data_IF_072563506636
#
_entry.id   IF_072563506636
#
_cell.length_a   1.000
_cell.length_b   1.000
_cell.length_c   1.000
_cell.angle_alpha   90.00
_cell.angle_beta   90.00
_cell.angle_gamma   90.00
#
_symmetry.space_group_name_H-M   'P 1'
#
loop_
_entity.id
_entity.type
_entity.pdbx_description
1 polymer ?
#
# COMPACT_ATOMS: atom_id res chain seq x y z
N UNK A 1 -89.45 0.00 -20.81
CA UNK A 1 -89.56 -1.58 -20.37
C UNK A 1 -88.74 -1.80 -19.12
N UNK A 2 -89.61 -2.20 -18.46
CA UNK A 2 -89.15 -2.62 -16.54
C UNK A 2 -88.14 -2.09 -15.80
N UNK A 3 -88.80 -1.06 -14.69
CA UNK A 3 -89.09 -1.89 -13.88
C UNK A 3 -88.14 -2.91 -12.86
N UNK A 4 -87.79 -2.28 -11.65
CA UNK A 4 -88.13 -2.30 -10.81
C UNK A 4 -86.56 -2.40 -9.73
N UNK A 5 -86.42 -1.90 -8.04
CA UNK A 5 -87.25 -2.03 -6.87
C UNK A 5 -86.86 -1.17 -6.07
N UNK A 6 -87.71 -0.42 -5.03
CA UNK A 6 -87.44 0.13 -4.10
C UNK A 6 -86.99 -0.28 -2.69
N UNK A 7 -86.40 0.26 -1.68
CA UNK A 7 -86.63 1.14 -0.21
C UNK A 7 -86.53 -0.70 1.19
N UNK A 8 -85.98 -0.44 1.70
CA UNK A 8 -86.14 0.38 3.03
C UNK A 8 -84.40 0.35 4.03
N UNK A 9 -84.12 1.85 4.28
CA UNK A 9 -84.31 1.96 5.99
C UNK A 9 -83.98 0.55 6.76
N UNK A 10 -82.91 0.40 7.66
CA UNK A 10 -82.94 -0.30 9.10
C UNK A 10 -82.04 0.61 9.88
N UNK A 11 -82.41 1.61 10.85
CA UNK A 11 -82.21 1.98 11.84
C UNK A 11 -82.03 0.55 13.29
N UNK A 12 -80.42 1.04 13.61
CA UNK A 12 -80.11 0.42 15.01
C UNK A 12 -79.18 0.67 15.26
N UNK A 13 -78.52 2.18 15.88
CA UNK A 13 -78.67 1.99 17.35
C UNK A 13 -77.25 1.66 17.77
N UNK A 14 -75.87 1.61 18.00
CA UNK A 14 -75.31 1.77 19.67
C UNK A 14 -74.63 2.65 19.60
N UNK A 15 -75.16 3.82 20.28
CA UNK A 15 -74.09 4.40 21.23
C UNK A 15 -72.89 3.81 22.19
N UNK A 16 -71.35 4.20 21.80
CA UNK A 16 -70.57 3.89 23.11
C UNK A 16 -69.09 5.37 22.10
N UNK A 17 -69.57 6.74 22.77
CA UNK A 17 -68.63 7.45 22.87
C UNK A 17 -68.33 7.04 24.15
N UNK A 18 -66.86 6.70 24.30
CA UNK A 18 -66.13 6.78 25.03
C UNK A 18 -64.87 5.69 25.22
N UNK A 19 -63.47 6.25 24.59
CA UNK A 19 -62.06 6.05 25.24
C UNK A 19 -61.51 7.31 24.44
N UNK A 20 -61.20 8.09 24.85
CA UNK A 20 -60.31 8.93 25.68
C UNK A 20 -59.01 8.26 25.32
N UNK A 21 -58.14 8.78 24.64
CA UNK A 21 -57.02 8.61 24.82
C UNK A 21 -56.10 7.81 25.92
N UNK A 22 -55.11 7.17 25.42
CA UNK A 22 -54.17 6.71 25.97
C UNK A 22 -52.58 7.13 25.19
N UNK A 23 -52.05 7.85 25.28
CA UNK A 23 -50.58 8.40 25.05
C UNK A 23 -50.35 6.82 25.31
N UNK A 24 -49.64 5.98 23.92
CA UNK A 24 -49.22 5.28 24.35
C UNK A 24 -47.89 4.90 24.96
N UNK A 25 -48.06 4.88 25.87
CA UNK A 25 -46.74 4.64 27.11
C UNK A 25 -46.06 3.77 26.59
N UNK A 26 -45.13 4.17 25.54
CA UNK A 26 -44.08 3.14 25.42
C UNK A 26 -43.53 2.13 26.82
N UNK A 27 -43.21 1.42 27.22
CA UNK A 27 -42.92 0.89 28.40
C UNK A 27 -41.03 1.55 28.59
N UNK A 28 -40.97 1.73 29.46
CA UNK A 28 -39.64 2.10 29.71
C UNK A 28 -39.34 1.14 29.58
N UNK A 29 -37.65 1.13 28.81
CA UNK A 29 -36.82 0.48 28.93
C UNK A 29 -36.17 -0.97 29.88
N UNK A 30 -36.63 -1.56 29.98
CA UNK A 30 -36.02 -2.41 31.54
C UNK A 30 -34.78 -1.92 31.96
N UNK A 31 -34.06 -2.43 32.72
CA UNK A 31 -32.87 -2.14 33.39
C UNK A 31 -31.64 -3.20 32.54
N UNK A 32 -32.39 -4.34 32.56
CA UNK A 32 -31.52 -5.28 31.60
C UNK A 32 -31.61 -4.75 29.74
N UNK A 33 -32.30 -4.22 29.26
CA UNK A 33 -32.66 -4.06 28.21
C UNK A 33 -31.48 -2.61 27.85
N UNK A 34 -31.25 -1.36 29.13
CA UNK A 34 -30.70 -0.31 29.30
C UNK A 34 -29.38 -0.89 29.60
N UNK A 35 -28.79 -2.49 30.16
CA UNK A 35 -27.96 -2.55 30.30
C UNK A 35 -26.93 -3.25 28.61
N UNK A 36 -27.67 -4.03 28.08
CA UNK A 36 -27.90 -4.51 26.59
C UNK A 36 -27.40 -3.72 25.88
N UNK A 37 -28.10 -2.35 26.06
CA UNK A 37 -27.88 -1.31 24.77
C UNK A 37 -26.96 -0.35 25.03
N UNK A 38 -26.35 -0.22 26.50
CA UNK A 38 -24.82 0.30 26.70
C UNK A 38 -23.95 -0.69 26.56
N UNK A 39 -23.82 -1.91 26.83
CA UNK A 39 -22.62 -2.78 26.30
C UNK A 39 -22.93 -2.97 25.12
N UNK A 40 -23.81 -3.03 23.90
CA UNK A 40 -23.80 -2.51 22.32
C UNK A 40 -23.35 -1.73 22.28
N UNK A 41 -22.95 -0.52 22.85
CA UNK A 41 -22.63 1.23 22.44
C UNK A 41 -20.98 0.72 22.91
N UNK A 42 -20.65 -0.07 23.67
CA UNK A 42 -19.20 -0.36 24.09
C UNK A 42 -18.43 -1.19 23.10
N UNK A 43 -19.02 -2.19 23.00
CA UNK A 43 -18.40 -2.96 21.85
C UNK A 43 -17.76 -2.08 20.43
N UNK A 44 -19.26 -1.40 20.06
CA UNK A 44 -19.25 -1.16 19.29
C UNK A 44 -17.96 0.14 18.90
N UNK A 45 -17.86 1.17 20.32
CA UNK A 45 -16.85 1.73 20.20
C UNK A 45 -15.40 1.12 20.31
N UNK A 46 -15.29 -0.13 21.16
CA UNK A 46 -14.11 -0.72 21.05
C UNK A 46 -13.77 -1.57 19.45
N UNK A 47 -14.85 -2.28 18.83
CA UNK A 47 -14.55 -2.18 17.46
C UNK A 47 -14.17 -0.50 16.16
N UNK A 48 -14.65 0.48 16.67
CA UNK A 48 -14.14 1.44 16.03
C UNK A 48 -12.77 1.93 16.31
N UNK A 49 -12.69 1.88 17.71
CA UNK A 49 -11.20 1.93 18.17
C UNK A 49 -10.05 0.77 17.23
N UNK A 50 -10.36 -0.38 17.25
CA UNK A 50 -9.83 -1.58 16.71
C UNK A 50 -9.36 -0.85 15.24
N UNK A 51 -10.51 -0.39 14.58
CA UNK A 51 -10.42 -0.65 13.29
C UNK A 51 -9.75 1.00 12.85
N UNK A 52 -9.55 1.66 13.59
CA UNK A 52 -8.74 2.87 13.55
C UNK A 52 -7.30 2.70 13.55
N UNK A 53 -7.16 1.81 14.43
CA UNK A 53 -5.36 1.51 14.93
C UNK A 53 -5.14 0.94 13.85
N UNK A 54 -5.98 -0.26 13.39
CA UNK A 54 -5.21 -1.08 12.46
C UNK A 54 -5.48 -0.08 11.13
N UNK A 55 -6.25 1.16 11.08
CA UNK A 55 -6.15 1.93 9.63
C UNK A 55 -4.62 2.42 9.55
N UNK A 56 -4.14 3.07 10.71
CA UNK A 56 -3.20 4.11 11.13
C UNK A 56 -2.06 3.21 10.88
N UNK A 57 -1.71 1.80 11.57
CA UNK A 57 -0.37 0.92 11.47
C UNK A 57 -0.41 0.38 9.63
N UNK A 58 -1.85 0.44 9.06
CA UNK A 58 -1.65 0.14 7.82
C UNK A 58 -0.64 1.40 7.25
N UNK A 59 -1.72 2.44 7.34
CA UNK A 59 -1.03 3.68 6.96
C UNK A 59 0.36 4.04 7.16
N UNK A 60 1.13 3.64 8.67
CA UNK A 60 2.45 3.95 8.48
C UNK A 60 3.23 2.79 7.86
N UNK A 61 2.65 1.37 7.45
CA UNK A 61 3.17 0.39 6.89
C UNK A 61 3.11 1.31 5.14
N UNK A 62 2.35 1.81 4.81
CA UNK A 62 2.74 2.31 3.58
C UNK A 62 3.32 3.40 3.04
N UNK A 63 3.37 4.43 4.77
CA UNK A 63 4.44 5.61 4.19
C UNK A 63 5.78 4.89 4.28
N UNK A 64 5.97 3.98 5.24
CA UNK A 64 7.29 3.50 5.15
C UNK A 64 7.64 2.54 4.08
N UNK A 65 6.92 1.99 3.34
CA UNK A 65 7.13 1.21 2.17
C UNK A 65 7.17 1.97 1.05
N UNK A 66 6.53 3.22 0.76
CA UNK A 66 6.44 4.39 -0.27
C UNK A 66 8.45 5.35 0.18
N UNK A 67 8.33 5.09 1.31
CA UNK A 67 10.02 5.93 1.63
C UNK A 67 10.97 4.78 0.71
N UNK A 68 10.79 3.60 1.11
CA UNK A 68 11.74 2.34 0.79
C UNK A 68 11.93 2.73 -0.80
N UNK A 69 10.71 2.62 -1.52
CA UNK A 69 11.21 2.60 -3.06
C UNK A 69 11.23 3.59 -3.57
N UNK A 70 11.20 5.02 -2.94
CA UNK A 70 11.81 5.75 -3.78
C UNK A 70 12.83 6.26 -3.56
N UNK A 71 14.24 5.36 -4.65
CA UNK A 71 15.44 5.98 -4.47
C UNK A 71 15.75 7.05 -5.27
N UNK A 72 16.67 8.12 -4.06
CA UNK A 72 17.13 9.36 -4.31
C UNK A 72 18.49 8.95 -5.38
N UNK A 73 18.43 9.11 -6.60
CA UNK A 73 19.57 9.57 -7.65
C UNK A 73 19.92 11.05 -7.35
N UNK A 74 21.51 10.97 -7.63
CA UNK A 74 22.22 12.10 -7.54
C UNK A 74 23.40 12.01 -8.70
N UNK A 75 23.42 12.94 -9.69
CA UNK A 75 24.04 12.72 -10.64
C UNK A 75 25.27 13.52 -10.49
N UNK A 76 25.85 14.08 -9.12
CA UNK A 76 27.55 14.06 -8.02
C UNK A 76 27.51 13.37 -7.82
N UNK A 77 26.58 12.54 -7.38
CA UNK A 77 26.96 11.54 -6.18
C UNK A 77 28.01 10.35 -6.02
N UNK A 78 28.79 10.05 -5.21
CA UNK A 78 30.28 9.43 -5.16
C UNK A 78 29.83 7.88 -4.94
N UNK A 79 28.47 7.89 -4.81
CA UNK A 79 28.41 6.26 -4.42
C UNK A 79 27.70 5.55 -5.18
N UNK A 80 28.17 4.19 -6.16
CA UNK A 80 27.23 3.44 -6.64
C UNK A 80 26.90 2.17 -6.40
N UNK A 81 26.01 1.38 -6.81
CA UNK A 81 25.58 -0.04 -6.84
C UNK A 81 26.08 -0.96 -7.89
N UNK A 82 27.23 -1.86 -7.42
CA UNK A 82 27.35 -3.09 -8.75
C UNK A 82 26.61 -3.89 -8.63
N UNK A 83 26.32 -4.50 -9.54
CA UNK A 83 25.03 -5.57 -10.06
C UNK A 83 25.54 -7.07 -10.47
N UNK A 84 26.37 -6.57 -11.26
CA UNK A 84 27.05 -7.91 -11.78
C UNK A 84 28.72 -7.51 -13.19
N UNK A 85 29.07 -8.36 -13.21
CA UNK A 85 30.35 -7.77 -14.04
C UNK A 85 30.54 -8.62 -15.27
N UNK A 86 30.86 -8.47 -16.41
CA UNK A 86 31.30 -9.45 -17.55
C UNK A 86 32.13 -9.00 -18.38
N UNK A 87 32.32 -10.05 -19.24
CA UNK A 87 33.24 -9.94 -20.12
C UNK A 87 32.55 -9.69 -21.64
N UNK A 88 31.38 -10.01 -21.83
CA UNK A 88 30.89 -9.67 -22.71
C UNK A 88 30.21 -8.01 -22.89
N UNK A 89 29.97 -7.42 -23.71
CA UNK A 89 29.41 -5.78 -23.86
C UNK A 89 28.12 -6.31 -23.71
N UNK A 90 27.51 -6.77 -24.95
CA UNK A 90 26.33 -7.78 -25.36
C UNK A 90 25.58 -7.95 -24.31
N UNK A 91 26.13 -9.05 -23.18
CA UNK A 91 25.64 -9.35 -22.20
C UNK A 91 25.70 -8.46 -20.95
N UNK A 92 26.10 -7.57 -21.07
CA UNK A 92 26.21 -6.00 -19.76
C UNK A 92 25.05 -5.39 -20.33
N UNK A 93 24.72 -5.57 -21.87
CA UNK A 93 23.85 -4.12 -21.87
C UNK A 93 22.55 -5.21 -21.70
N UNK A 94 22.78 -6.80 -21.83
CA UNK A 94 21.10 -7.19 -21.77
C UNK A 94 20.90 -7.45 -19.98
N UNK A 95 21.93 -7.35 -19.45
CA UNK A 95 21.49 -6.96 -17.56
C UNK A 95 20.82 -5.68 -17.43
N UNK A 96 22.05 -4.27 -18.11
CA UNK A 96 21.15 -3.64 -17.99
C UNK A 96 19.97 -3.00 -18.23
N UNK A 97 19.42 -3.58 -19.14
CA UNK A 97 17.78 -3.42 -20.01
C UNK A 97 17.22 -4.25 -19.22
N UNK A 98 17.43 -5.17 -18.49
CA UNK A 98 16.67 -5.96 -17.50
C UNK A 98 16.54 -5.17 -16.31
N UNK A 99 17.39 -4.81 -15.87
CA UNK A 99 17.50 -4.02 -14.64
C UNK A 99 16.24 -2.49 -14.99
N UNK A 100 16.47 -1.94 -15.76
CA UNK A 100 15.67 -1.30 -16.67
C UNK A 100 14.28 -1.27 -16.40
N UNK A 101 14.02 -1.97 -17.39
CA UNK A 101 12.99 -3.17 -17.30
C UNK A 101 12.03 -3.47 -16.17
N UNK A 102 12.73 -3.69 -15.32
CA UNK A 102 12.58 -4.16 -13.97
C UNK A 102 12.10 -2.72 -12.70
N UNK A 103 12.41 -1.43 -13.45
CA UNK A 103 12.00 0.05 -12.46
C UNK A 103 13.44 0.36 -11.86
N UNK A 104 14.34 0.24 -12.21
CA UNK A 104 15.62 0.52 -12.25
C UNK A 104 16.35 1.10 -13.52
N UNK A 105 15.64 2.43 -13.54
CA UNK A 105 16.07 3.37 -14.31
C UNK A 105 17.69 3.74 -15.33
N UNK A 106 17.83 3.75 -13.53
CA UNK A 106 19.55 4.61 -13.30
C UNK A 106 20.48 3.28 -14.01
N UNK A 107 20.43 2.42 -13.99
CA UNK A 107 21.25 0.84 -14.41
C UNK A 107 21.74 1.44 -15.70
N UNK A 108 23.02 1.42 -15.66
CA UNK A 108 24.18 1.58 -16.34
C UNK A 108 25.29 0.81 -16.80
N UNK A 109 26.03 0.69 -17.74
CA UNK A 109 26.89 -0.40 -18.07
C UNK A 109 28.06 0.68 -18.08
N UNK A 110 29.40 0.34 -17.77
CA UNK A 110 30.71 1.07 -18.13
C UNK A 110 31.83 -0.06 -18.00
N UNK A 111 32.98 0.29 -19.06
CA UNK A 111 33.53 -0.64 -19.26
C UNK A 111 35.21 -0.23 -18.20
N UNK A 112 35.86 -0.92 -17.73
CA UNK A 112 36.82 -1.50 -16.54
C UNK A 112 38.12 -2.59 -17.67
N UNK A 113 39.44 -1.59 -17.56
CA UNK A 113 40.42 -2.65 -17.64
C UNK A 113 41.87 -2.13 -18.62
N UNK A 114 42.46 -2.82 -19.09
CA UNK A 114 42.86 -2.55 -20.59
C UNK A 114 43.01 -3.00 -21.95
N UNK A 115 42.14 -2.48 -22.84
CA UNK A 115 41.75 -2.90 -24.20
C UNK A 115 42.95 -3.32 -24.81
N UNK A 116 44.68 -2.78 -24.52
CA UNK A 116 45.52 -3.38 -25.16
C UNK A 116 45.70 -5.17 -24.44
N UNK A 117 45.18 -5.50 -23.71
CA UNK A 117 45.85 -6.84 -23.12
C UNK A 117 44.28 -7.57 -23.35
N UNK A 118 43.07 -7.43 -23.53
CA UNK A 118 41.84 -7.53 -24.11
C UNK A 118 41.05 -8.11 -22.42
N UNK A 119 42.03 -7.16 -21.49
CA UNK A 119 41.36 -7.59 -19.89
C UNK A 119 40.42 -6.54 -19.31
N UNK A 120 39.78 -6.20 -20.34
CA UNK A 120 38.19 -6.05 -20.36
C UNK A 120 37.02 -6.00 -19.56
N UNK A 121 36.27 -6.18 -18.77
CA UNK A 121 35.01 -5.98 -17.76
C UNK A 121 34.75 -4.67 -18.25
N UNK A 122 32.79 -5.29 -18.55
CA UNK A 122 31.63 -4.41 -18.62
C UNK A 122 30.97 -4.44 -17.02
N UNK A 123 31.01 -3.34 -16.46
CA UNK A 123 29.88 -3.93 -15.23
C UNK A 123 28.90 -3.15 -15.34
N UNK A 124 27.56 -3.51 -15.01
CA UNK A 124 26.60 -3.35 -14.43
C UNK A 124 26.29 -2.49 -13.17
N UNK A 125 25.84 -1.44 -13.41
CA UNK A 125 25.94 -0.65 -12.18
C UNK A 125 24.29 0.34 -11.77
N UNK A 126 23.93 0.33 -10.62
CA UNK A 126 22.52 1.37 -10.53
C UNK A 126 23.11 2.82 -10.57
N UNK A 127 23.41 3.60 -10.70
CA UNK A 127 22.42 4.91 -10.69
C UNK A 127 24.12 5.51 -9.75
N UNK A 128 23.74 6.99 -9.54
CA UNK A 128 24.82 7.74 -8.47
C UNK A 128 24.41 7.56 -7.53
N UNK A 129 24.57 7.99 -5.95
CA UNK A 129 24.00 8.07 -4.81
C UNK A 129 24.79 9.07 -3.81
N UNK A 130 24.37 9.96 -3.29
CA UNK A 130 25.39 11.08 -3.04
C UNK A 130 25.18 10.33 -1.40
N UNK A 131 25.45 9.48 -0.41
CA UNK A 131 25.58 9.19 0.53
C UNK A 131 25.50 7.40 0.34
N UNK A 132 26.52 6.67 1.55
CA UNK A 132 26.27 5.44 1.40
C UNK A 132 24.91 4.56 1.97
N UNK A 133 24.43 5.10 2.67
CA UNK A 133 23.21 5.33 3.28
C UNK A 133 22.09 5.08 2.23
N UNK A 134 22.09 6.02 1.42
CA UNK A 134 21.10 5.77 0.05
C UNK A 134 21.32 4.80 -1.14
N UNK A 135 22.79 4.62 -1.23
CA UNK A 135 22.91 3.10 -1.73
C UNK A 135 22.80 2.00 -1.36
N UNK A 136 22.91 1.61 0.25
CA UNK A 136 22.21 0.56 1.11
C UNK A 136 21.16 0.19 1.07
N UNK A 137 19.79 1.60 0.94
CA UNK A 137 18.22 0.84 0.37
C UNK A 137 18.58 0.33 -0.72
N UNK A 138 18.70 1.20 -1.56
CA UNK A 138 19.12 0.27 -3.17
C UNK A 138 19.25 -1.11 -3.01
N UNK A 139 20.65 -1.81 -2.40
CA UNK A 139 21.00 -2.75 -2.32
C UNK A 139 19.66 -3.67 -1.74
N UNK A 140 19.21 -3.04 -0.30
CA UNK A 140 18.20 -3.39 0.50
C UNK A 140 16.39 -3.78 -0.68
N UNK A 141 16.27 -2.91 -1.81
CA UNK A 141 15.37 -3.16 -2.12
C UNK A 141 15.48 -4.26 -3.55
N UNK A 142 16.94 -4.29 -4.17
CA UNK A 142 17.58 -5.45 -4.80
C UNK A 142 17.74 -6.47 -4.06
N UNK A 143 17.57 -6.84 -2.92
CA UNK A 143 17.40 -8.48 -2.32
C UNK A 143 16.26 -8.29 -2.20
N UNK A 144 15.15 -8.10 -1.36
CA UNK A 144 13.74 -7.49 -0.93
C UNK A 144 13.33 -8.04 -2.40
N UNK A 145 13.47 -7.54 -3.31
CA UNK A 145 12.49 -7.42 -4.73
C UNK A 145 12.52 -8.69 -5.86
N UNK A 146 14.34 -8.61 -6.14
CA UNK A 146 14.42 -9.35 -6.79
C UNK A 146 15.87 -10.31 -6.55
N UNK A 147 15.55 -10.73 -5.02
CA UNK A 147 16.22 -11.74 -4.62
C UNK A 147 18.12 -11.43 -4.92
N UNK A 148 18.55 -10.57 -5.20
CA UNK A 148 19.85 -10.16 -6.18
C UNK A 148 20.51 -9.36 -4.79
N UNK A 149 21.95 -9.49 -5.29
CA UNK A 149 23.09 -9.30 -3.65
C UNK A 149 23.46 -7.78 -4.79
N UNK A 150 23.95 -6.65 -4.09
CA UNK A 150 24.50 -5.46 -4.99
C UNK A 150 25.43 -5.09 -4.11
N UNK A 151 26.55 -4.65 -4.34
CA UNK A 151 27.77 -3.71 -3.84
C UNK A 151 27.72 -2.72 -3.95
N UNK A 152 27.89 -1.68 -2.39
CA UNK A 152 27.78 -0.67 -2.39
C UNK A 152 29.70 0.06 -2.86
N UNK A 153 29.82 0.58 -3.99
CA UNK A 153 30.56 1.34 -3.95
C UNK A 153 31.02 2.88 -3.52
N UNK A 154 32.39 3.21 -3.39
CA UNK A 154 32.64 4.55 -3.56
C UNK A 154 33.45 4.83 -5.09
N UNK A 155 32.88 5.66 -5.81
CA UNK A 155 33.18 5.45 -7.36
C UNK A 155 34.98 5.92 -7.58
N UNK A 156 35.51 6.40 -6.80
CA UNK A 156 37.24 5.89 -6.81
C UNK A 156 37.34 5.01 -6.53
N UNK A 157 36.73 3.91 -5.98
CA UNK A 157 37.19 2.49 -5.77
C UNK A 157 36.30 1.58 -6.62
N UNK A 158 35.31 2.26 -7.46
CA UNK A 158 34.76 1.28 -8.41
C UNK A 158 35.73 1.24 -9.01
N UNK A 159 36.57 2.20 -9.76
CA UNK A 159 37.09 2.15 -11.01
C UNK A 159 38.37 0.89 -10.89
N UNK A 160 39.21 0.99 -9.56
CA UNK A 160 40.59 0.01 -9.21
C UNK A 160 40.08 -1.15 -8.86
N UNK A 161 39.33 -1.85 -8.68
CA UNK A 161 38.99 -3.12 -7.84
C UNK A 161 39.09 -3.91 -9.21
N UNK A 162 40.30 -5.03 -8.98
CA UNK A 162 40.66 -5.84 -9.53
C UNK A 162 39.94 -7.05 -8.95
N UNK A 163 39.91 -8.31 -9.57
CA UNK A 163 38.47 -9.42 -9.12
C UNK A 163 39.29 -10.60 -9.65
#
# INVERSE_FOLDING_TARGET
>A
MKLSTLIPLSLILLFTLTQCDQPANDPEPTAEQQAAAEQARQDSLQEVARAEEAARQEALRQQVEAERTTLSYDEEGMYVVQLSAWRSADKAQTMQSYWVDAGFENASVIEVGDESTGEIWYRVRLGRFANEQDADKAVTLLMDDHSTEGWVYHLEDAATIDW
#
